data_IF_221714440431
#
_entry.id   IF_221714440431
#
_cell.length_a   1.000
_cell.length_b   1.000
_cell.length_c   1.000
_cell.angle_alpha   90.00
_cell.angle_beta   90.00
_cell.angle_gamma   90.00
#
_symmetry.space_group_name_H-M   'P 1'
#
loop_
_entity.id
_entity.type
_entity.pdbx_description
1 polymer ?
#
# COMPACT_ATOMS: atom_id res chain seq x y z
N UNK A 1 -21.67 19.64 -20.34
CA UNK A 1 -20.13 20.28 -21.11
C UNK A 1 -18.35 19.35 -20.56
N UNK A 2 -17.70 19.38 -21.01
CA UNK A 2 -16.65 18.26 -21.23
C UNK A 2 -16.30 18.05 -19.82
N UNK A 3 -16.72 19.28 -19.20
CA UNK A 3 -16.14 19.23 -17.32
C UNK A 3 -17.08 18.76 -16.30
N UNK A 4 -18.51 17.84 -16.99
CA UNK A 4 -19.38 16.90 -16.30
C UNK A 4 -18.35 15.45 -16.21
N UNK A 5 -17.63 15.53 -17.00
CA UNK A 5 -17.00 13.67 -16.73
C UNK A 5 -15.88 14.00 -15.46
N UNK A 6 -16.37 12.94 -14.65
CA UNK A 6 -15.78 13.44 -13.23
C UNK A 6 -14.37 12.88 -13.47
N UNK A 7 -13.64 12.52 -14.48
CA UNK A 7 -12.13 12.51 -14.44
C UNK A 7 -11.64 13.77 -15.05
N UNK A 8 -12.38 14.21 -15.57
CA UNK A 8 -12.12 15.79 -16.33
C UNK A 8 -11.79 17.14 -14.93
N UNK A 9 -10.92 17.30 -14.82
CA UNK A 9 -9.96 18.37 -14.22
C UNK A 9 -10.69 19.80 -14.81
N UNK A 10 -10.04 19.76 -15.40
CA UNK A 10 -10.31 21.36 -16.82
C UNK A 10 -10.71 20.73 -18.04
N UNK A 11 -11.64 21.52 -18.85
CA UNK A 11 -11.37 21.62 -20.11
C UNK A 11 -11.20 22.96 -20.72
N UNK A 12 -10.08 22.92 -21.69
CA UNK A 12 -9.98 24.44 -22.41
C UNK A 12 -10.52 23.94 -23.57
N UNK A 13 -11.25 24.65 -24.27
CA UNK A 13 -11.75 24.46 -25.85
C UNK A 13 -11.29 25.84 -26.52
N UNK A 14 -10.80 25.90 -27.35
CA UNK A 14 -10.29 26.81 -28.49
C UNK A 14 -10.21 26.51 -29.96
N UNK A 15 -10.81 28.11 -30.30
CA UNK A 15 -11.36 27.87 -31.56
C UNK A 15 -10.08 28.06 -32.18
N UNK A 16 -8.98 26.88 -33.32
CA UNK A 16 -8.03 27.73 -34.25
C UNK A 16 -8.91 27.71 -35.93
N UNK A 17 -8.83 28.91 -36.41
CA UNK A 17 -8.59 28.67 -37.52
C UNK A 17 -8.13 28.24 -38.73
N UNK A 18 -8.69 28.21 -39.75
CA UNK A 18 -9.62 27.55 -39.99
C UNK A 18 -10.75 26.40 -39.94
N UNK A 19 -11.07 25.86 -38.83
CA UNK A 19 -12.69 25.39 -38.57
C UNK A 19 -11.83 23.96 -37.89
N UNK A 20 -10.47 24.42 -36.86
CA UNK A 20 -10.45 23.50 -36.12
C UNK A 20 -10.77 23.74 -34.87
N UNK A 21 -11.02 23.11 -33.48
CA UNK A 21 -11.24 23.06 -32.22
C UNK A 21 -10.06 22.66 -31.66
N UNK A 22 -9.33 23.37 -30.75
CA UNK A 22 -8.15 23.06 -29.81
C UNK A 22 -8.83 22.48 -28.91
N UNK A 23 -8.86 21.17 -27.96
CA UNK A 23 -9.16 20.83 -26.89
C UNK A 23 -8.14 20.39 -25.85
N UNK A 24 -7.97 21.45 -25.13
CA UNK A 24 -7.23 20.50 -23.85
C UNK A 24 -7.49 20.24 -22.81
N UNK A 25 -7.23 18.58 -22.22
CA UNK A 25 -8.14 18.30 -20.96
C UNK A 25 -6.75 17.84 -19.59
N UNK A 26 -7.29 18.53 -19.34
CA UNK A 26 -6.50 18.08 -17.20
C UNK A 26 -7.29 17.06 -16.96
N UNK A 27 -6.81 15.95 -16.72
CA UNK A 27 -6.89 15.15 -16.19
C UNK A 27 -6.75 15.28 -14.44
N UNK A 28 -7.30 14.09 -13.93
CA UNK A 28 -7.54 13.95 -12.59
C UNK A 28 -7.04 12.54 -12.67
N UNK A 29 -5.38 12.57 -12.10
CA UNK A 29 -4.74 11.03 -11.93
C UNK A 29 -5.20 10.65 -10.57
N UNK A 30 -6.08 9.25 -10.62
CA UNK A 30 -5.96 8.33 -9.31
C UNK A 30 -4.27 7.92 -8.83
N UNK A 31 -4.65 7.89 -7.47
CA UNK A 31 -3.57 7.36 -6.75
C UNK A 31 -3.33 6.49 -5.94
N UNK A 32 -5.08 6.57 -5.26
CA UNK A 32 -5.66 5.30 -4.73
C UNK A 32 -7.35 5.28 -4.72
N UNK A 33 -7.74 4.23 -4.62
CA UNK A 33 -9.23 3.65 -4.07
C UNK A 33 -9.28 4.50 -2.83
N UNK A 34 -10.59 4.89 -2.44
CA UNK A 34 -10.56 5.67 -0.95
C UNK A 34 -12.15 5.01 -0.57
N UNK A 35 -12.03 4.17 0.29
CA UNK A 35 -13.04 3.26 0.69
C UNK A 35 -13.66 2.72 -0.56
N UNK A 36 -14.94 2.20 -0.60
CA UNK A 36 -16.03 1.23 -1.19
C UNK A 36 -16.22 2.41 -2.95
N UNK A 37 -16.62 3.65 -2.94
CA UNK A 37 -16.77 4.03 -4.13
C UNK A 37 -15.85 5.67 -4.17
N UNK A 38 -15.01 5.69 -4.19
CA UNK A 38 -13.58 7.37 -4.57
C UNK A 38 -12.62 6.54 -4.75
N UNK A 39 -11.84 7.61 -5.50
CA UNK A 39 -10.97 7.87 -6.14
C UNK A 39 -10.20 8.79 -5.53
N UNK A 40 -8.82 9.02 -4.62
CA UNK A 40 -7.86 9.83 -4.31
C UNK A 40 -6.99 10.14 -5.53
N UNK A 41 -7.22 11.81 -6.08
CA UNK A 41 -6.29 12.46 -7.13
C UNK A 41 -5.33 12.34 -6.63
N UNK A 42 -4.50 12.41 -7.59
CA UNK A 42 -2.98 13.41 -6.54
C UNK A 42 -3.22 14.98 -6.27
N UNK A 43 -3.94 15.56 -6.85
CA UNK A 43 -4.54 16.99 -6.05
C UNK A 43 -5.14 17.26 -4.33
N UNK A 44 -5.33 15.73 -4.45
CA UNK A 44 -5.98 15.73 -2.59
C UNK A 44 -7.47 15.51 -2.43
N UNK A 45 -8.54 15.51 -3.80
CA UNK A 45 -9.28 15.42 -3.86
C UNK A 45 -9.95 13.90 -3.80
N UNK A 46 -11.46 14.00 -3.23
CA UNK A 46 -11.57 12.42 -2.98
C UNK A 46 -13.02 12.83 -4.35
N UNK A 47 -13.05 12.07 -5.53
CA UNK A 47 -13.68 12.01 -6.38
C UNK A 47 -14.72 10.71 -6.82
N UNK A 48 -15.44 10.51 -6.74
CA UNK A 48 -16.96 8.98 -6.71
C UNK A 48 -16.34 8.94 -8.55
N UNK A 49 -16.11 7.34 -8.05
CA UNK A 49 -15.90 6.54 -9.00
C UNK A 49 -17.48 5.57 -9.25
N UNK A 50 -17.31 5.31 -10.33
CA UNK A 50 -18.41 4.41 -10.97
C UNK A 50 -18.40 3.28 -11.02
N UNK A 51 -17.16 3.08 -10.61
CA UNK A 51 -16.61 1.84 -10.42
C UNK A 51 -15.04 1.83 -10.45
N UNK A 52 -14.79 0.85 -9.22
CA UNK A 52 -13.25 0.61 -8.71
C UNK A 52 -12.22 -0.15 -9.02
N UNK A 53 -13.15 -1.18 -10.42
CA UNK A 53 -12.43 -2.03 -10.91
C UNK A 53 -11.22 -1.81 -12.02
N UNK A 54 -11.36 -0.59 -12.42
CA UNK A 54 -10.39 0.22 -13.46
C UNK A 54 -9.02 0.78 -12.29
N UNK A 55 -9.32 0.59 -11.56
CA UNK A 55 -8.40 1.04 -10.03
C UNK A 55 -7.84 -0.05 -9.15
N UNK A 56 -7.97 -1.20 -9.85
CA UNK A 56 -7.84 -2.13 -8.83
C UNK A 56 -6.46 -2.47 -8.31
N UNK A 57 -5.37 -1.88 -9.38
CA UNK A 57 -3.58 -2.12 -8.76
C UNK A 57 -3.87 -0.91 -8.41
N UNK A 58 -4.36 -0.04 -7.99
CA UNK A 58 -4.02 0.95 -6.72
C UNK A 58 -4.57 1.10 -5.45
N UNK A 59 -3.40 1.06 -4.31
CA UNK A 59 -3.62 0.82 -2.81
C UNK A 59 -5.28 1.15 -2.41
N UNK A 60 -6.01 0.58 -1.40
CA UNK A 60 -6.63 0.80 -0.85
C UNK A 60 -6.76 1.60 0.36
N UNK A 61 -7.10 2.83 0.81
CA UNK A 61 -7.38 3.97 2.02
C UNK A 61 -8.86 3.62 2.27
N UNK A 62 -8.96 2.89 4.11
CA UNK A 62 -9.87 2.53 4.60
C UNK A 62 -9.98 3.76 5.57
N UNK A 63 -10.84 3.81 5.66
CA UNK A 63 -11.45 5.05 6.57
C UNK A 63 -12.91 5.08 7.30
N UNK A 64 -13.01 5.59 8.75
CA UNK A 64 -14.59 5.61 8.90
C UNK A 64 -14.69 6.69 8.28
N UNK A 65 -16.62 7.13 8.16
CA UNK A 65 -16.82 8.33 7.28
C UNK A 65 -16.71 8.37 6.48
N UNK A 66 -16.41 7.19 4.82
CA UNK A 66 -16.28 7.11 4.02
C UNK A 66 -15.89 8.17 3.25
N UNK A 67 -16.49 9.21 1.89
CA UNK A 67 -15.95 10.47 1.64
C UNK A 67 -16.13 11.71 2.42
N UNK A 68 -16.37 11.40 3.52
CA UNK A 68 -16.90 12.79 4.89
C UNK A 68 -15.06 13.25 5.38
N UNK A 69 -13.86 13.97 4.78
CA UNK A 69 -12.82 13.83 5.47
C UNK A 69 -12.61 15.45 5.04
N UNK A 70 -12.20 16.19 5.99
CA UNK A 70 -11.36 17.27 5.78
C UNK A 70 -10.05 17.04 4.97
N UNK A 71 -9.45 18.12 4.05
CA UNK A 71 -8.18 17.99 3.29
C UNK A 71 -6.90 17.62 4.79
N UNK A 72 -6.64 18.46 5.64
CA UNK A 72 -5.87 17.63 6.48
C UNK A 72 -5.88 16.22 6.60
N UNK A 73 -7.13 16.03 7.01
CA UNK A 73 -7.08 14.39 7.48
C UNK A 73 -6.64 13.38 6.18
N UNK A 74 -7.26 14.05 5.08
CA UNK A 74 -6.79 13.01 3.81
C UNK A 74 -4.88 13.41 3.57
N UNK A 75 -4.28 14.17 4.10
CA UNK A 75 -2.92 14.49 3.99
C UNK A 75 -2.40 13.61 4.91
N UNK A 76 -3.10 13.79 5.84
CA UNK A 76 -1.98 13.15 6.87
C UNK A 76 -2.61 11.30 6.86
N UNK A 77 -3.34 10.68 6.34
CA UNK A 77 -3.46 9.52 6.08
C UNK A 77 -2.25 9.12 5.10
N UNK A 78 -2.24 10.20 3.63
CA UNK A 78 -1.48 9.78 2.77
C UNK A 78 0.25 9.99 3.31
N UNK A 79 0.34 10.67 4.00
CA UNK A 79 1.78 10.94 4.75
C UNK A 79 2.20 9.46 5.61
N UNK A 80 0.94 9.35 6.20
CA UNK A 80 1.05 8.33 7.00
C UNK A 80 1.60 6.59 6.28
N UNK A 81 0.32 6.60 4.97
CA UNK A 81 1.24 5.61 3.89
C UNK A 81 2.42 5.65 3.60
N UNK A 82 2.76 6.62 3.07
CA UNK A 82 3.95 7.16 2.17
C UNK A 82 5.04 6.76 3.55
N UNK A 83 5.29 6.86 4.80
CA UNK A 83 6.11 6.88 5.39
C UNK A 83 6.23 5.49 5.57
N UNK A 84 5.14 4.60 6.02
CA UNK A 84 5.07 3.14 6.13
C UNK A 84 5.55 2.37 4.94
N UNK A 85 4.98 2.83 3.97
CA UNK A 85 5.58 2.28 2.66
C UNK A 85 6.90 2.20 2.77
N UNK A 86 7.42 3.53 2.88
CA UNK A 86 9.31 3.65 2.87
C UNK A 86 9.77 2.63 3.70
N UNK A 87 9.13 2.27 4.75
CA UNK A 87 9.83 1.15 5.33
C UNK A 87 9.74 -0.16 5.26
N UNK A 88 8.77 -0.54 4.47
CA UNK A 88 8.14 -1.82 3.77
C UNK A 88 8.93 -2.14 2.05
N UNK A 89 9.64 -1.01 1.64
CA UNK A 89 9.68 -1.28 0.42
C UNK A 89 11.47 -1.83 0.52
N UNK A 90 12.16 -1.36 1.09
CA UNK A 90 13.22 -2.39 1.80
C UNK A 90 13.17 -3.62 1.28
N UNK A 91 12.07 -4.27 1.78
CA UNK A 91 11.77 -5.48 1.98
C UNK A 91 11.08 -6.18 0.97
N UNK A 92 11.18 -5.15 -0.25
CA UNK A 92 9.89 -5.68 -1.25
C UNK A 92 8.90 -6.05 -0.90
N UNK A 93 7.95 -4.96 -0.16
CA UNK A 93 6.60 -5.31 0.32
C UNK A 93 6.16 -3.74 -0.96
N UNK A 94 4.89 -4.30 -0.86
CA UNK A 94 3.86 -2.88 -0.83
C UNK A 94 2.71 -2.84 -0.16
N UNK A 95 2.26 -2.11 0.25
CA UNK A 95 1.06 -1.23 0.98
C UNK A 95 -0.04 -1.74 0.03
N UNK A 96 -0.80 -3.16 -0.52
CA UNK A 96 -2.06 -2.79 -0.75
C UNK A 96 -3.11 -2.40 -0.02
N UNK A 97 -2.97 -1.89 1.28
CA UNK A 97 -4.30 -1.80 1.89
C UNK A 97 -3.64 -1.15 2.78
N UNK A 98 -4.40 0.49 3.87
CA UNK A 98 -3.95 1.35 4.44
C UNK A 98 -5.40 1.12 5.04
N UNK A 99 -6.19 0.52 6.79
CA UNK A 99 -6.73 0.69 7.04
C UNK A 99 -6.97 1.64 8.22
N UNK A 100 -7.70 2.33 8.69
CA UNK A 100 -7.78 3.26 10.09
C UNK A 100 -9.41 3.23 10.84
N UNK A 101 -9.35 3.22 11.95
CA UNK A 101 -10.93 3.16 12.76
C UNK A 101 -11.43 4.47 13.62
N UNK A 102 -12.07 4.18 13.80
CA UNK A 102 -12.95 5.13 14.74
C UNK A 102 -12.41 4.98 16.62
N UNK A 103 -11.22 5.07 16.18
CA UNK A 103 -10.31 5.09 17.69
C UNK A 103 -8.69 5.15 17.40
N UNK A 104 -8.57 5.89 15.83
CA UNK A 104 -6.99 6.19 15.42
C UNK A 104 -6.49 4.37 15.26
N UNK A 105 -7.13 3.31 15.55
CA UNK A 105 -6.12 2.12 15.23
C UNK A 105 -6.09 1.82 14.11
N UNK A 106 -4.58 1.87 13.36
CA UNK A 106 -4.21 1.59 12.06
C UNK A 106 -3.52 0.37 12.17
N UNK A 107 -3.81 -0.41 10.52
CA UNK A 107 -3.41 -1.57 9.64
C UNK A 107 -3.19 -1.45 8.70
N UNK A 108 -2.45 -2.19 8.25
CA UNK A 108 -1.92 -2.53 6.78
C UNK A 108 -2.32 -4.16 6.37
N UNK A 109 -2.75 -4.10 4.86
CA UNK A 109 -2.36 -5.59 4.00
C UNK A 109 -1.55 -5.40 3.09
N UNK A 110 -0.56 -5.83 3.09
CA UNK A 110 0.75 -6.04 2.08
C UNK A 110 0.59 -7.28 1.33
N UNK A 111 1.49 -6.85 0.62
CA UNK A 111 1.78 -7.85 -1.14
C UNK A 111 1.78 -9.00 -0.26
N UNK A 112 1.11 -10.29 -0.85
CA UNK A 112 0.73 -11.59 -0.30
C UNK A 112 0.21 -11.58 0.93
N UNK A 113 -0.82 -10.99 1.16
CA UNK A 113 -1.93 -10.98 1.83
C UNK A 113 -1.54 -10.68 3.43
N UNK A 114 -0.67 -10.27 3.83
CA UNK A 114 -0.22 -10.60 5.18
C UNK A 114 -0.50 -9.43 5.83
N UNK A 115 -1.74 -9.59 6.72
CA UNK A 115 -2.56 -8.79 7.79
C UNK A 115 -1.42 -7.99 9.08
N UNK A 116 -0.88 -6.59 9.31
CA UNK A 116 -0.41 -6.06 10.21
C UNK A 116 -1.49 -4.93 10.59
N UNK A 117 -1.60 -5.24 12.42
CA UNK A 117 -2.43 -4.40 13.31
C UNK A 117 -1.33 -3.50 13.87
N UNK A 118 -1.44 -2.68 13.58
CA UNK A 118 -0.32 -1.55 14.37
C UNK A 118 -1.17 -0.76 15.24
N UNK A 119 -2.27 -1.01 15.50
CA UNK A 119 -2.92 -0.13 16.45
C UNK A 119 -3.10 1.44 16.34
N UNK A 120 -3.19 2.32 17.93
CA UNK A 120 -3.55 3.33 17.64
C UNK A 120 -2.28 4.64 17.71
N UNK A 121 -1.34 3.96 18.07
CA UNK A 121 -0.16 4.62 18.00
C UNK A 121 1.30 4.22 17.83
N UNK A 122 2.70 4.58 17.87
CA UNK A 122 4.03 4.56 17.84
C UNK A 122 4.30 3.36 16.60
N UNK A 123 2.88 3.59 15.36
CA UNK A 123 2.89 2.61 13.93
C UNK A 123 4.27 2.51 13.79
N UNK A 124 5.71 3.37 13.29
CA UNK A 124 6.57 3.36 12.90
C UNK A 124 7.24 2.33 13.66
N UNK A 125 7.32 2.47 15.17
CA UNK A 125 8.66 1.62 15.60
C UNK A 125 7.73 0.85 16.02
N UNK A 126 5.99 0.45 16.22
CA UNK A 126 5.44 -1.35 15.86
C UNK A 126 6.07 -1.95 14.57
N UNK A 127 5.83 -1.04 13.50
CA UNK A 127 6.30 -1.88 12.16
C UNK A 127 7.99 -1.90 12.18
N UNK A 128 8.67 -1.37 12.26
CA UNK A 128 10.36 -1.28 13.03
C UNK A 128 10.33 -2.59 13.67
N UNK A 129 10.37 -2.39 14.41
CA UNK A 129 10.28 -4.10 15.50
C UNK A 129 9.60 -5.39 14.79
N UNK A 130 8.54 -5.26 13.93
CA UNK A 130 8.14 -6.19 13.23
C UNK A 130 9.44 -6.62 11.82
N UNK A 131 9.59 -5.62 11.61
CA UNK A 131 10.53 -5.67 10.20
C UNK A 131 12.39 -6.40 10.74
N UNK A 132 12.01 -5.84 12.22
CA UNK A 132 13.45 -6.33 12.75
C UNK A 132 13.66 -7.52 13.01
N UNK A 133 12.21 -8.04 13.95
CA UNK A 133 12.01 -9.63 13.80
C UNK A 133 12.46 -10.47 12.76
N UNK A 134 12.27 -10.04 11.65
CA UNK A 134 11.98 -10.73 10.39
C UNK A 134 13.63 -10.52 10.12
N UNK A 135 14.14 -9.31 9.78
CA UNK A 135 15.36 -9.68 9.63
C UNK A 135 16.45 -10.31 10.57
N UNK A 136 16.09 -10.46 11.82
CA UNK A 136 17.40 -11.02 12.87
C UNK A 136 16.73 -12.76 12.50
N UNK A 137 15.44 -13.33 11.76
CA UNK A 137 15.69 -14.33 11.72
C UNK A 137 15.08 -14.55 12.84
N UNK A 138 14.16 -14.15 13.80
CA UNK A 138 13.33 -14.83 14.60
C UNK A 138 11.79 -14.90 13.96
N UNK A 139 11.58 -14.38 13.02
CA UNK A 139 10.72 -14.33 12.03
C UNK A 139 10.70 -15.22 10.90
N UNK A 140 11.01 -16.17 10.23
CA UNK A 140 11.34 -16.86 9.11
C UNK A 140 11.28 -16.19 8.07
N UNK A 141 10.04 -16.05 7.66
CA UNK A 141 9.78 -14.66 6.56
C UNK A 141 8.23 -14.01 6.52
N UNK A 142 8.09 -12.91 6.12
CA UNK A 142 7.11 -12.44 5.61
C UNK A 142 5.78 -12.91 4.71
N UNK A 143 6.34 -14.46 3.88
CA UNK A 143 5.27 -15.06 3.47
C UNK A 143 4.86 -15.79 4.45
N UNK A 144 4.87 -16.46 5.63
CA UNK A 144 4.75 -17.28 6.80
C UNK A 144 3.73 -16.51 7.50
N UNK A 145 3.92 -14.99 7.63
CA UNK A 145 2.87 -14.64 7.82
C UNK A 145 1.34 -14.46 7.99
N UNK A 146 0.29 -14.72 8.14
CA UNK A 146 -0.72 -14.82 8.04
C UNK A 146 -1.08 -13.26 8.56
N UNK A 147 -1.14 -13.09 9.94
CA UNK A 147 -1.73 -11.84 10.68
C UNK A 147 -0.48 -11.15 11.69
N UNK A 148 -0.19 -10.26 12.07
CA UNK A 148 0.84 -9.93 13.11
C UNK A 148 0.56 -9.00 13.56
N UNK A 149 0.14 -9.30 15.39
CA UNK A 149 -0.67 -8.16 15.60
C UNK A 149 0.56 -7.74 16.75
N UNK A 150 0.65 -6.04 15.88
CA UNK A 150 1.84 -5.38 17.22
C UNK A 150 1.46 -4.26 18.27
N UNK A 151 -0.19 -4.42 18.62
CA UNK A 151 -0.84 -3.37 19.50
C UNK A 151 0.23 -3.81 20.69
N UNK A 152 0.37 -4.61 21.35
CA UNK A 152 1.34 -4.49 22.62
C UNK A 152 2.13 -4.22 22.68
N UNK A 153 2.34 -3.48 23.79
CA UNK A 153 3.76 -2.61 23.97
C UNK A 153 4.70 -3.02 23.64
N UNK A 154 5.08 -4.23 24.74
CA UNK A 154 6.50 -5.61 24.57
C UNK A 154 6.29 -6.58 24.08
N UNK A 155 5.12 -6.70 23.17
CA UNK A 155 5.10 -7.98 22.43
C UNK A 155 4.82 -8.16 21.49
N UNK A 156 4.32 -9.25 20.56
CA UNK A 156 3.80 -9.36 19.44
C UNK A 156 3.17 -11.11 18.86
N UNK A 157 1.56 -10.86 18.56
CA UNK A 157 1.32 -12.28 18.61
C UNK A 157 0.91 -12.53 16.93
N UNK A 158 1.47 -13.70 16.35
CA UNK A 158 1.71 -13.63 15.24
C UNK A 158 0.37 -15.31 14.45
N UNK A 159 -0.23 -15.25 13.55
CA UNK A 159 -0.83 -15.96 12.96
C UNK A 159 0.20 -16.53 11.57
N UNK A 160 0.47 -17.80 11.34
CA UNK A 160 0.81 -18.02 10.80
C UNK A 160 0.12 -18.63 9.28
N UNK A 161 0.40 -18.69 8.40
CA UNK A 161 -0.08 -19.05 6.96
C UNK A 161 0.47 -20.55 6.88
N UNK A 162 -1.01 -21.57 6.82
CA UNK A 162 -0.66 -23.05 6.62
C UNK A 162 -1.07 -23.27 7.86
N UNK A 163 -0.89 -23.14 8.72
CA UNK A 163 -1.21 -23.61 10.13
C UNK A 163 -2.65 -24.25 10.16
N UNK A 164 -3.54 -24.77 9.44
CA UNK A 164 -4.75 -25.22 9.33
C UNK A 164 -4.26 -26.59 11.54
N UNK A 165 -4.24 -25.90 12.07
CA UNK A 165 -4.73 -26.75 13.72
C UNK A 165 -3.51 -27.42 14.06
N UNK A 166 -2.35 -26.22 14.07
CA UNK A 166 -0.97 -27.25 14.77
C UNK A 166 -1.92 -27.73 16.79
N UNK A 167 -2.85 -28.85 16.43
CA UNK A 167 -3.27 -29.40 17.60
C UNK A 167 -2.15 -29.52 18.86
N UNK A 168 -1.95 -29.09 20.37
CA UNK A 168 -1.21 -29.63 20.89
C UNK A 168 -1.03 -30.86 20.99
N UNK A 169 0.37 -31.53 21.37
CA UNK A 169 0.41 -32.70 21.22
C UNK A 169 -0.03 -32.69 22.50
N UNK A 170 -0.97 -33.64 23.43
CA UNK A 170 -1.27 -33.76 24.58
C UNK A 170 0.41 -34.34 25.26
N UNK A 171 0.36 -33.63 26.41
CA UNK A 171 1.70 -34.26 27.02
C UNK A 171 1.50 -36.00 28.06
N UNK A 172 1.57 -36.42 27.01
CA UNK A 172 1.32 -37.90 27.83
C UNK A 172 1.76 -38.98 26.59
N UNK A 173 2.83 -39.70 26.27
CA UNK A 173 3.56 -40.44 26.18
C UNK A 173 4.65 -40.82 25.42
N UNK A 174 5.62 -42.07 26.18
CA UNK A 174 6.93 -42.31 25.97
C UNK A 174 7.35 -42.55 24.60
N UNK A 175 8.32 -42.66 24.19
CA UNK A 175 8.97 -42.44 22.15
C UNK A 175 9.01 -43.90 22.30
N UNK A 176 8.46 -44.29 21.14
CA UNK A 176 9.07 -45.28 20.33
C UNK A 176 9.80 -44.85 18.80
N UNK A 177 11.46 -45.01 19.47
CA UNK A 177 12.04 -45.72 17.69
C UNK A 177 12.01 -45.47 16.19
N UNK A 178 13.39 -44.43 16.13
CA UNK A 178 14.23 -45.07 14.77
C UNK A 178 13.25 -45.19 14.03
N UNK A 179 13.52 -45.21 12.64
CA UNK A 179 13.95 -45.52 11.33
C UNK A 179 14.20 -45.02 9.97
N UNK A 180 15.47 -44.64 9.68
CA UNK A 180 16.18 -44.04 8.88
C UNK A 180 15.70 -44.12 7.22
N UNK A 181 15.21 -43.30 5.93
CA UNK A 181 15.83 -43.51 5.00
C UNK A 181 16.14 -42.49 4.23
N UNK A 182 17.15 -42.38 3.35
CA UNK A 182 17.55 -41.31 2.47
C UNK A 182 16.84 -40.94 1.30
N UNK A 183 16.90 -40.21 0.12
CA UNK A 183 17.54 -39.61 -0.75
C UNK A 183 16.17 -39.33 -1.42
N UNK A 184 16.22 -37.92 -2.49
CA UNK A 184 17.57 -37.07 -3.25
C UNK A 184 16.74 -36.10 -4.29
N UNK A 185 16.87 -35.00 -4.18
CA UNK A 185 16.69 -34.41 -5.18
C UNK A 185 15.61 -33.57 -5.54
N UNK A 186 15.84 -32.10 -6.06
CA UNK A 186 16.20 -31.50 -7.39
C UNK A 186 16.30 -29.82 -7.10
N UNK A 187 17.50 -29.32 -7.33
CA UNK A 187 17.49 -27.98 -7.91
C UNK A 187 17.09 -27.74 -8.63
N UNK A 188 16.50 -26.43 -8.72
CA UNK A 188 15.63 -25.52 -9.52
C UNK A 188 16.35 -24.24 -9.10
N UNK A 189 16.69 -23.67 -10.29
CA UNK A 189 17.30 -22.05 -10.62
C UNK A 189 16.29 -21.98 -11.33
N UNK A 190 15.92 -20.41 -11.12
CA UNK A 190 15.44 -19.67 -12.40
C UNK A 190 15.32 -18.70 -11.42
N UNK A 191 15.87 -17.32 -11.74
CA UNK A 191 16.05 -16.38 -12.43
C UNK A 191 14.69 -15.79 -12.24
N UNK A 192 14.80 -14.62 -11.22
CA UNK A 192 14.54 -13.05 -11.94
C UNK A 192 14.74 -12.93 -13.26
N UNK A 193 13.89 -11.68 -14.03
CA UNK A 193 13.71 -9.83 -13.34
C UNK A 193 12.51 -9.49 -13.71
N UNK A 194 11.84 -8.49 -12.42
CA UNK A 194 11.93 -7.46 -13.40
C UNK A 194 11.37 -6.36 -11.99
N UNK A 195 12.10 -5.00 -12.16
CA UNK A 195 11.94 -4.40 -10.94
C UNK A 195 12.70 -2.66 -11.41
N UNK A 196 11.53 -2.26 -12.35
CA UNK A 196 11.67 -1.06 -12.58
C UNK A 196 10.33 -0.59 -12.91
N UNK A 197 9.64 0.19 -12.31
CA UNK A 197 9.78 2.12 -12.27
C UNK A 197 9.15 2.76 -10.85
N UNK A 198 9.58 3.91 -10.79
CA UNK A 198 9.40 4.68 -10.01
C UNK A 198 10.27 5.20 -8.82
N UNK A 199 11.35 5.72 -9.11
CA UNK A 199 12.31 5.79 -7.75
C UNK A 199 12.92 7.30 -8.48
N UNK A 200 11.83 8.10 -9.41
CA UNK A 200 12.32 9.66 -9.55
C UNK A 200 11.07 10.33 -9.05
N UNK A 201 11.23 11.49 -7.97
CA UNK A 201 11.00 12.70 -8.12
C UNK A 201 11.28 13.26 -6.87
N UNK A 202 12.32 13.34 -6.18
CA UNK A 202 13.04 14.65 -5.54
C UNK A 202 13.64 14.79 -6.06
N UNK A 203 13.55 16.29 -6.26
CA UNK A 203 14.57 17.31 -6.83
C UNK A 203 13.83 18.36 -7.98
N UNK A 204 13.43 19.21 -8.07
CA UNK A 204 13.92 20.89 -8.60
C UNK A 204 12.65 21.64 -8.42
N UNK A 205 12.64 22.40 -7.33
CA UNK A 205 12.20 23.55 -6.96
C UNK A 205 13.41 24.49 -6.76
N UNK A 206 13.91 25.21 -8.03
CA UNK A 206 14.59 26.38 -7.92
C UNK A 206 14.96 26.96 -9.23
N UNK A 207 14.17 28.34 -9.14
CA UNK A 207 14.54 29.54 -10.30
C UNK A 207 14.39 29.32 -11.79
N UNK A 208 13.35 29.61 -12.42
CA UNK A 208 14.06 30.80 -12.99
C UNK A 208 12.38 31.91 -13.60
N UNK A 209 12.79 33.00 -13.11
CA UNK A 209 11.76 34.26 -13.40
C UNK A 209 12.85 34.96 -14.52
N UNK A 210 12.50 34.86 -15.52
CA UNK A 210 13.33 35.66 -16.33
C UNK A 210 12.38 35.55 -18.07
N UNK A 211 12.12 36.68 -18.48
CA UNK A 211 11.00 36.83 -20.11
C UNK A 211 11.72 36.25 -21.19
N UNK A 212 11.03 35.89 -22.10
CA UNK A 212 11.58 36.11 -23.78
C UNK A 212 10.17 36.09 -23.90
N UNK A 213 10.48 37.55 -24.99
CA UNK A 213 9.64 37.62 -25.83
C UNK A 213 9.37 36.82 -27.02
N UNK A 214 8.92 36.26 -28.31
CA UNK A 214 9.19 35.80 -29.79
C UNK A 214 8.21 36.27 -30.32
N UNK A 215 7.92 37.76 -31.60
CA UNK A 215 7.02 37.59 -32.24
C UNK A 215 5.58 37.73 -32.30
#
# INVERSE_FOLDING_TARGET
>A
ALESLPWVRRAVVQREWPGTLRVQIDEHLPVARWNASHVLASSGELIEARSLIEFASLPQIATPGGSAHSRDEIVALVEKYNQLQKMLAPQGLAIRELGSSMGANVWLIVEGETRIELGERDHQARLARLINLVESGVIASWQNIENADMRYTSGLAVKWRGEAGSQMPDAGGEPAALRSDRRAGVRHQMTQPYLETLCEMTHATSANVHGKRYA
#
